data_IF_837944627730
#
_entry.id   IF_837944627730
#
_cell.length_a   1.000
_cell.length_b   1.000
_cell.length_c   1.000
_cell.angle_alpha   90.00
_cell.angle_beta   90.00
_cell.angle_gamma   90.00
#
_symmetry.space_group_name_H-M   'P 1'
#
loop_
_entity.id
_entity.type
_entity.pdbx_description
1 polymer ?
#
# COMPACT_ATOMS: atom_id res chain seq x y z
N UNK A 1 0.58 -5.44 -4.50
CA UNK A 1 -0.33 -5.72 -3.25
C UNK A 1 0.13 -6.29 -2.26
N UNK A 2 -0.06 -6.29 -0.66
CA UNK A 2 0.48 -7.03 0.28
C UNK A 2 0.08 -8.06 1.05
N UNK A 3 0.14 -9.03 1.37
CA UNK A 3 -0.67 -9.95 2.04
C UNK A 3 0.07 -10.19 3.33
N UNK A 4 -0.35 -9.93 4.41
CA UNK A 4 0.23 -9.79 5.93
C UNK A 4 -0.56 -11.18 6.28
N UNK A 5 0.16 -11.59 7.00
CA UNK A 5 0.34 -13.06 8.22
C UNK A 5 0.39 -12.15 9.24
N UNK A 6 -0.84 -11.53 10.40
CA UNK A 6 -0.36 -10.75 11.51
C UNK A 6 -0.14 -11.67 12.52
N UNK A 7 0.48 -11.45 13.79
CA UNK A 7 0.40 -12.05 15.07
C UNK A 7 -1.30 -11.77 15.85
N UNK A 8 -1.73 -13.15 15.77
CA UNK A 8 -3.09 -13.02 16.12
C UNK A 8 -3.45 -12.74 17.88
N UNK A 9 -2.34 -12.73 18.31
CA UNK A 9 -2.61 -12.10 20.00
C UNK A 9 -2.32 -10.96 20.44
N UNK A 10 -1.13 -10.56 19.33
CA UNK A 10 -0.81 -8.95 19.43
C UNK A 10 -1.07 -7.59 18.48
N UNK A 11 -2.03 -7.02 18.80
CA UNK A 11 -2.36 -5.93 17.24
C UNK A 11 -1.26 -5.04 17.73
N UNK A 12 -1.05 -4.15 16.58
CA UNK A 12 0.42 -3.05 16.13
C UNK A 12 -0.32 -2.68 14.82
N UNK A 13 -0.67 -2.73 13.91
CA UNK A 13 -1.18 -2.60 12.77
C UNK A 13 -2.12 -1.32 12.84
N UNK A 14 -1.81 -0.65 12.43
CA UNK A 14 -2.72 0.89 12.42
C UNK A 14 -2.83 1.48 10.43
N UNK A 15 -4.40 1.69 10.25
CA UNK A 15 -4.24 2.12 8.85
C UNK A 15 -4.94 4.03 9.52
N UNK A 16 -3.88 4.50 8.60
CA UNK A 16 -4.99 6.19 8.01
C UNK A 16 -6.13 6.01 7.52
N UNK A 17 -7.27 6.84 7.75
CA UNK A 17 -8.57 7.00 8.02
C UNK A 17 -8.65 8.55 7.97
N UNK A 18 -8.80 9.50 7.15
CA UNK A 18 -8.88 10.76 7.35
C UNK A 18 -7.17 11.62 8.12
N UNK A 19 -7.85 12.38 8.77
CA UNK A 19 -6.52 12.73 9.87
C UNK A 19 -6.71 11.45 11.58
N UNK A 20 -7.76 10.27 11.48
CA UNK A 20 -7.42 9.16 12.41
C UNK A 20 -6.43 8.27 11.85
N UNK A 21 -5.86 7.60 13.09
CA UNK A 21 -5.48 6.25 13.10
C UNK A 21 -6.55 4.94 13.31
N UNK A 22 -6.61 3.96 12.90
CA UNK A 22 -7.37 3.03 13.09
C UNK A 22 -6.83 2.12 13.57
N UNK A 23 -6.85 0.88 14.39
CA UNK A 23 -5.86 -0.28 15.16
C UNK A 23 -6.30 -1.20 14.17
N UNK A 24 -6.15 -2.22 13.33
CA UNK A 24 -6.45 -3.39 12.74
C UNK A 24 -6.37 -4.66 13.55
N UNK A 25 -7.23 -5.07 14.21
CA UNK A 25 -7.53 -6.36 14.91
C UNK A 25 -7.20 -7.57 14.36
N UNK A 26 -6.22 -8.50 14.76
CA UNK A 26 -6.18 -9.73 14.16
C UNK A 26 -7.52 -10.36 13.96
N UNK A 27 -7.73 -11.42 12.87
CA UNK A 27 -8.79 -11.98 13.11
C UNK A 27 -8.26 -13.79 12.97
N UNK A 28 -8.28 -14.38 14.24
CA UNK A 28 -7.66 -15.74 13.61
C UNK A 28 -7.89 -16.39 12.61
N UNK A 29 -6.69 -17.32 11.85
CA UNK A 29 -7.12 -17.76 10.60
C UNK A 29 -7.15 -16.36 9.14
N UNK A 30 -6.81 -15.45 9.55
CA UNK A 30 -7.22 -14.46 8.51
C UNK A 30 -6.29 -13.52 8.34
N UNK A 31 -5.55 -13.30 6.84
CA UNK A 31 -4.68 -12.27 6.17
C UNK A 31 -5.24 -11.24 6.31
N UNK A 32 -4.48 -10.12 6.61
CA UNK A 32 -4.56 -9.04 6.09
C UNK A 32 -4.14 -8.42 5.09
N UNK A 33 -5.07 -7.93 3.66
CA UNK A 33 -4.71 -7.48 2.63
C UNK A 33 -4.61 -6.08 2.47
N UNK A 34 -3.73 -5.86 1.98
CA UNK A 34 -3.67 -3.94 1.45
C UNK A 34 -2.97 -3.75 0.23
N UNK A 35 -3.43 -3.00 -0.21
CA UNK A 35 -3.70 -2.26 -1.76
C UNK A 35 -2.26 -1.11 -2.09
N UNK A 36 -0.81 -1.26 -2.75
CA UNK A 36 -0.09 -0.70 -3.21
C UNK A 36 -0.40 -0.34 -3.92
N UNK A 37 0.56 1.24 -4.04
CA UNK A 37 0.61 2.21 -5.20
C UNK A 37 0.57 1.77 -6.23
N UNK A 38 0.92 0.52 -7.11
CA UNK A 38 1.31 0.12 -8.01
C UNK A 38 -0.36 -0.30 -8.73
N UNK A 39 -1.61 -0.84 -8.00
CA UNK A 39 -2.61 -0.93 -7.65
C UNK A 39 -3.78 0.46 -7.96
N UNK A 40 -3.22 1.27 -7.18
CA UNK A 40 -3.71 2.67 -7.46
C UNK A 40 -3.43 3.08 -8.29
N UNK A 41 -2.10 2.90 -9.62
CA UNK A 41 -1.46 3.68 -10.54
C UNK A 41 -2.41 2.99 -11.69
N UNK A 42 -2.64 1.37 -11.74
CA UNK A 42 -3.40 0.58 -12.43
C UNK A 42 -4.99 0.80 -12.35
N UNK A 43 -5.73 1.15 -11.38
CA UNK A 43 -6.80 1.67 -11.43
C UNK A 43 -7.57 3.00 -10.90
N UNK A 44 -6.67 3.90 -11.78
CA UNK A 44 -6.53 5.35 -12.32
C UNK A 44 -7.72 5.80 -10.78
N UNK A 45 -6.83 5.66 -9.68
CA UNK A 45 -7.13 5.87 -8.19
C UNK A 45 -8.20 5.44 -7.00
N UNK A 46 -9.27 4.45 -8.18
CA UNK A 46 -10.30 3.85 -7.83
C UNK A 46 -10.05 3.26 -6.60
N UNK A 47 -9.23 2.06 -6.56
CA UNK A 47 -7.93 1.61 -5.50
C UNK A 47 -7.26 2.57 -4.79
N UNK A 48 -7.40 2.67 -3.47
CA UNK A 48 -6.55 3.45 -2.52
C UNK A 48 -5.54 2.80 -1.96
N UNK A 49 -4.16 3.00 -2.04
CA UNK A 49 -3.00 2.47 -1.60
C UNK A 49 -2.97 3.60 -0.23
N UNK A 50 -3.29 3.20 1.08
CA UNK A 50 -3.72 3.73 1.86
C UNK A 50 -2.31 3.98 3.06
N UNK A 51 -2.17 5.01 3.82
CA UNK A 51 -0.92 4.99 5.09
C UNK A 51 -1.45 4.04 6.36
N UNK A 52 0.03 3.43 6.30
CA UNK A 52 -0.02 2.26 7.55
C UNK A 52 1.08 2.90 8.21
N UNK A 53 1.23 2.14 9.44
CA UNK A 53 2.16 2.18 10.81
C UNK A 53 2.18 0.55 11.36
N UNK A 54 2.93 0.96 11.78
CA UNK A 54 3.33 -0.23 13.22
C UNK A 54 3.64 0.08 14.63
N UNK A 55 2.63 0.21 15.56
CA UNK A 55 3.03 0.65 16.90
C UNK A 55 3.77 -0.65 17.71
N UNK A 56 4.24 -0.15 18.64
CA UNK A 56 5.16 -1.01 19.42
C UNK A 56 4.53 -1.04 20.75
N UNK A 57 4.58 -1.55 21.94
CA UNK A 57 3.86 -1.88 23.08
C UNK A 57 5.33 -2.11 24.01
N UNK A 58 5.03 -2.16 25.55
CA UNK A 58 6.15 -2.62 26.46
C UNK A 58 5.83 -3.98 27.11
N UNK A 59 5.23 -5.15 26.72
CA UNK A 59 4.64 -5.75 27.00
C UNK A 59 4.50 -7.05 26.78
N UNK A 60 4.66 -7.32 25.44
CA UNK A 60 4.49 -8.14 24.42
C UNK A 60 5.42 -7.95 23.09
N UNK A 61 6.34 -9.02 22.74
CA UNK A 61 6.74 -9.27 21.36
C UNK A 61 5.77 -9.23 20.21
N UNK A 62 6.09 -8.51 19.20
CA UNK A 62 5.05 -9.05 17.79
C UNK A 62 6.27 -9.55 16.41
N UNK A 63 5.46 -10.47 16.24
CA UNK A 63 5.94 -11.22 14.91
C UNK A 63 4.92 -11.34 13.89
N UNK A 64 4.60 -10.41 12.49
CA UNK A 64 4.01 -10.14 11.57
C UNK A 64 4.76 -10.90 10.17
N UNK A 65 4.26 -11.42 9.59
CA UNK A 65 5.33 -11.62 7.98
C UNK A 65 4.34 -10.94 6.77
N UNK A 66 4.89 -10.15 5.84
CA UNK A 66 4.56 -9.22 4.70
C UNK A 66 5.47 -9.94 3.66
N UNK A 67 4.37 -10.29 2.68
CA UNK A 67 4.80 -11.11 1.61
C UNK A 67 3.97 -9.51 0.53
N UNK A 68 5.11 -9.48 0.02
CA UNK A 68 5.05 -8.31 -1.76
C UNK A 68 4.67 -8.64 -2.68
N UNK A 69 3.55 -8.90 -3.31
CA UNK A 69 3.00 -8.75 -4.55
C UNK A 69 3.47 -7.62 -5.42
N UNK A 70 4.68 -7.77 -5.60
CA UNK A 70 4.89 -6.58 -6.83
C UNK A 70 5.21 -6.71 -8.49
N UNK A 71 4.83 -5.76 -9.26
CA UNK A 71 4.82 -5.94 -10.88
C UNK A 71 6.43 -6.04 -11.02
N UNK A 72 6.63 -6.53 -12.54
CA UNK A 72 7.87 -6.73 -12.99
C UNK A 72 8.69 -5.40 -13.16
N UNK A 73 9.96 -5.58 -12.83
CA UNK A 73 10.61 -3.89 -12.61
C UNK A 73 10.93 -3.30 -13.76
N UNK A 74 10.62 -3.64 -15.06
CA UNK A 74 11.12 -3.08 -16.35
C UNK A 74 9.66 -2.50 -17.00
N UNK A 75 8.87 -3.54 -16.72
CA UNK A 75 7.16 -2.64 -17.27
C UNK A 75 6.72 -1.72 -17.33
N UNK A 76 6.52 -0.33 -17.60
CA UNK A 76 5.82 0.97 -17.30
C UNK A 76 4.17 0.35 -17.07
N UNK A 77 4.08 1.14 -15.46
CA UNK A 77 2.74 0.63 -15.45
C UNK A 77 2.15 1.70 -15.47
N UNK A 78 0.48 1.97 -15.97
CA UNK A 78 -0.02 2.81 -15.86
C UNK A 78 -1.68 3.19 -15.90
N UNK A 79 -2.24 3.56 -15.55
CA UNK A 79 -3.60 3.60 -15.67
C UNK A 79 -4.45 2.94 -16.85
N UNK A 80 -5.32 1.56 -16.45
CA UNK A 80 -5.68 0.62 -17.24
C UNK A 80 -6.23 1.37 -18.24
N UNK A 81 -6.37 1.40 -19.81
CA UNK A 81 -7.07 2.12 -20.46
C UNK A 81 -8.51 2.03 -20.06
N UNK A 82 -9.04 1.05 -19.86
CA UNK A 82 -10.89 0.62 -19.88
C UNK A 82 -10.83 1.29 -18.74
N UNK A 83 -9.81 2.18 -17.81
CA UNK A 83 -10.29 2.42 -16.41
C UNK A 83 -10.67 4.51 -16.77
N UNK A 84 -9.51 4.63 -18.12
CA UNK A 84 -9.53 6.08 -18.23
C UNK A 84 -10.59 6.54 -19.18
N UNK A 85 -11.59 7.83 -18.76
CA UNK A 85 -12.86 8.05 -19.76
C UNK A 85 -12.81 9.54 -19.94
N UNK A 86 -13.08 10.16 -20.60
CA UNK A 86 -13.14 11.84 -20.63
C UNK A 86 -13.79 12.00 -19.45
N UNK A 87 -14.39 11.85 -18.28
CA UNK A 87 -15.04 11.90 -17.05
C UNK A 87 -13.73 11.70 -16.14
N UNK A 88 -13.13 10.59 -16.28
CA UNK A 88 -11.73 10.22 -15.49
C UNK A 88 -10.84 10.30 -16.44
N UNK A 89 -9.85 11.21 -16.75
CA UNK A 89 -8.57 11.04 -17.27
C UNK A 89 -7.68 10.45 -16.63
N UNK A 90 -6.43 10.31 -17.15
CA UNK A 90 -5.42 9.28 -16.50
C UNK A 90 -4.64 10.71 -15.69
N UNK A 91 -5.11 9.81 -14.36
CA UNK A 91 -4.27 10.50 -12.85
C UNK A 91 -2.88 10.53 -13.00
N UNK A 92 -2.21 9.80 -13.39
CA UNK A 92 -1.05 9.08 -13.78
C UNK A 92 -0.30 8.96 -15.14
N UNK A 93 0.94 9.61 -14.65
CA UNK A 93 2.09 9.58 -15.83
C UNK A 93 2.87 7.59 -15.83
N UNK A 94 3.06 7.67 -16.85
CA UNK A 94 3.68 5.63 -16.83
C UNK A 94 4.89 6.01 -15.88
N UNK A 95 5.18 5.14 -15.49
CA UNK A 95 6.49 4.64 -14.39
C UNK A 95 6.70 3.48 -14.37
N UNK A 96 7.92 2.99 -14.20
CA UNK A 96 8.58 1.58 -14.59
C UNK A 96 8.26 1.03 -12.94
N UNK A 97 8.67 0.16 -12.01
CA UNK A 97 8.32 -0.40 -10.98
C UNK A 97 9.83 0.11 -10.29
N UNK A 98 10.97 0.17 -11.26
CA UNK A 98 12.62 0.44 -10.73
C UNK A 98 12.33 1.84 -10.58
N UNK A 99 12.14 2.69 -11.43
CA UNK A 99 11.78 4.08 -11.26
C UNK A 99 11.15 4.47 -9.92
N UNK A 100 10.25 4.07 -9.48
CA UNK A 100 8.91 3.72 -8.09
C UNK A 100 10.09 3.57 -7.23
N UNK A 101 11.14 2.62 -7.35
CA UNK A 101 11.63 2.07 -6.00
C UNK A 101 12.82 2.98 -5.73
N UNK A 102 13.56 3.41 -7.00
CA UNK A 102 14.69 4.66 -6.76
C UNK A 102 14.39 6.11 -6.32
N UNK A 103 12.76 6.27 -6.26
CA UNK A 103 11.79 7.26 -5.79
C UNK A 103 12.04 7.06 -4.07
N UNK A 104 11.02 5.72 -3.94
CA UNK A 104 10.71 5.79 -2.77
C UNK A 104 12.02 5.86 -1.26
N UNK A 105 12.94 4.76 -2.85
CA UNK A 105 14.43 4.94 -1.53
C UNK A 105 14.62 6.33 -1.02
N UNK A 106 14.55 7.54 -2.02
CA UNK A 106 15.56 8.50 -2.00
C UNK A 106 14.20 9.84 -1.82
N UNK A 107 13.19 9.50 -1.88
CA UNK A 107 12.01 10.48 -1.13
C UNK A 107 11.15 9.84 -0.33
N UNK A 108 11.12 8.87 -0.08
CA UNK A 108 10.34 8.09 0.94
C UNK A 108 9.72 8.97 1.97
N UNK A 109 10.65 9.00 3.13
CA UNK A 109 10.69 9.65 4.39
C UNK A 109 9.67 10.78 4.37
N UNK A 110 9.67 11.64 3.41
CA UNK A 110 8.85 12.62 2.81
C UNK A 110 7.38 12.49 2.26
N UNK A 111 6.76 11.38 2.62
CA UNK A 111 5.35 10.82 2.50
C UNK A 111 5.27 10.26 1.05
N UNK A 112 3.79 9.82 0.32
CA UNK A 112 3.66 10.16 -0.79
C UNK A 112 3.15 11.00 -1.52
N UNK A 113 4.08 11.41 -2.96
CA UNK A 113 3.97 12.35 -3.53
C UNK A 113 2.94 12.27 -4.18
N UNK A 114 2.11 11.18 -4.26
CA UNK A 114 0.97 10.90 -5.51
C UNK A 114 -0.10 11.34 -4.31
N UNK A 115 -0.47 12.71 -4.40
CA UNK A 115 -1.63 12.80 -3.64
C UNK A 115 -2.62 13.42 -5.16
#
# INVERSE_FOLDING_TARGET
>A
MTILLPDENVSGLQVRRGEDWITVKPIPNAFIINMGDQIQVLSNAIYKSIEHRVIVNSNKDRVSLAFFYNPRSDIPIEPAKELVTMDRPALYPPMTFDEYRLYIRTRGPSGKAQR
#
